data_IF_037657729356
#
_entry.id   IF_037657729356
#
_cell.length_a   1.000
_cell.length_b   1.000
_cell.length_c   1.000
_cell.angle_alpha   90.00
_cell.angle_beta   90.00
_cell.angle_gamma   90.00
#
_symmetry.space_group_name_H-M   'P 1'
#
loop_
_entity.id
_entity.type
_entity.pdbx_description
1 polymer ?
#
# COMPACT_ATOMS: atom_id res chain seq x y z
N UNK A 1 74.22 -55.10 36.10
CA UNK A 1 73.62 -55.61 37.17
C UNK A 1 73.48 -54.07 37.98
N UNK A 2 71.83 -53.65 37.83
CA UNK A 2 70.83 -52.59 38.62
C UNK A 2 71.32 -51.22 37.89
N UNK A 3 70.24 -50.36 37.24
CA UNK A 3 69.20 -49.78 37.35
C UNK A 3 69.59 -48.61 38.49
N UNK A 4 69.24 -47.36 38.18
CA UNK A 4 67.98 -46.29 37.69
C UNK A 4 68.12 -45.16 38.24
N UNK A 5 67.23 -43.79 38.14
CA UNK A 5 66.95 -43.20 37.00
C UNK A 5 67.42 -41.75 36.82
N UNK A 6 66.83 -41.30 35.63
CA UNK A 6 66.69 -39.57 35.53
C UNK A 6 64.93 -39.50 34.29
N UNK A 7 63.67 -39.26 34.71
CA UNK A 7 62.56 -39.52 34.23
C UNK A 7 62.95 -38.10 33.47
N UNK A 8 62.29 -38.22 32.42
CA UNK A 8 61.80 -37.30 31.61
C UNK A 8 60.13 -37.81 31.47
N UNK A 9 59.42 -37.76 31.85
CA UNK A 9 57.82 -37.90 31.87
C UNK A 9 57.42 -36.71 30.71
N UNK A 10 57.12 -37.10 29.86
CA UNK A 10 56.58 -36.33 28.45
C UNK A 10 54.98 -36.23 28.90
N UNK A 11 54.41 -35.13 29.74
CA UNK A 11 53.08 -34.78 29.67
C UNK A 11 52.50 -34.44 28.45
N UNK A 12 51.84 -35.09 27.63
CA UNK A 12 51.30 -34.86 26.71
C UNK A 12 49.88 -34.15 26.94
N UNK A 13 49.83 -32.98 27.19
CA UNK A 13 48.60 -32.19 27.49
C UNK A 13 48.13 -31.83 26.06
N UNK A 14 46.93 -32.63 25.63
CA UNK A 14 45.86 -32.67 24.64
C UNK A 14 45.04 -31.24 25.11
N UNK A 15 45.55 -30.44 24.67
CA UNK A 15 44.74 -29.36 24.82
C UNK A 15 43.66 -29.53 23.61
N UNK A 16 42.26 -30.16 24.41
CA UNK A 16 41.14 -29.84 23.57
C UNK A 16 40.21 -28.62 22.59
N UNK A 17 40.67 -27.93 21.97
CA UNK A 17 39.88 -26.90 21.09
C UNK A 17 38.51 -27.14 20.91
N UNK A 18 38.23 -26.61 22.06
CA UNK A 18 36.54 -26.46 21.47
C UNK A 18 36.85 -25.29 20.25
N UNK A 19 36.34 -25.50 19.20
CA UNK A 19 35.71 -24.76 18.41
C UNK A 19 34.49 -24.28 18.41
N UNK A 20 34.23 -23.31 19.28
CA UNK A 20 33.12 -22.47 19.66
C UNK A 20 32.93 -21.71 17.99
N UNK A 21 31.90 -22.76 17.38
CA UNK A 21 31.12 -22.09 15.71
C UNK A 21 30.28 -21.19 16.70
N UNK A 22 30.84 -20.39 15.95
CA UNK A 22 29.82 -18.74 16.50
C UNK A 22 28.41 -18.88 15.53
N UNK A 23 27.69 -19.59 15.94
CA UNK A 23 26.05 -19.65 15.08
C UNK A 23 25.89 -18.42 14.84
N UNK A 24 25.81 -17.94 13.38
CA UNK A 24 25.32 -16.16 13.12
C UNK A 24 24.14 -16.25 13.77
N UNK A 25 23.56 -15.82 14.54
CA UNK A 25 22.50 -15.56 15.10
C UNK A 25 21.89 -14.59 13.95
N UNK A 26 21.11 -15.18 13.33
CA UNK A 26 19.82 -14.97 12.46
C UNK A 26 18.98 -13.56 12.93
N UNK A 27 19.02 -12.71 12.59
CA UNK A 27 19.02 -11.63 12.86
C UNK A 27 17.32 -11.72 13.57
N UNK A 28 16.61 -10.75 14.88
CA UNK A 28 15.57 -11.17 15.61
C UNK A 28 14.43 -10.40 15.72
N UNK A 29 14.36 -9.94 14.74
CA UNK A 29 13.59 -9.11 13.78
C UNK A 29 12.60 -9.60 12.81
N UNK A 30 11.67 -9.19 12.29
CA UNK A 30 11.01 -9.21 10.92
C UNK A 30 10.85 -7.59 10.22
N UNK A 31 11.83 -7.41 9.25
CA UNK A 31 11.98 -6.58 8.77
C UNK A 31 11.06 -6.41 7.22
N UNK A 32 10.26 -5.35 7.16
CA UNK A 32 9.44 -5.17 6.24
C UNK A 32 9.71 -3.88 5.65
N UNK A 33 9.46 -3.98 4.64
CA UNK A 33 9.52 -2.35 3.58
C UNK A 33 8.41 -2.26 2.66
N UNK A 34 8.20 -1.14 2.03
CA UNK A 34 7.66 -1.20 0.60
C UNK A 34 6.38 -0.15 0.17
N UNK A 35 5.40 -0.96 -0.09
CA UNK A 35 3.97 0.36 -0.18
C UNK A 35 3.57 1.46 0.89
N UNK A 36 3.33 2.78 0.36
CA UNK A 36 3.04 3.60 1.98
C UNK A 36 1.78 3.44 1.98
N UNK A 37 0.88 3.28 0.78
CA UNK A 37 -0.94 2.45 1.22
C UNK A 37 -0.30 1.24 2.01
N UNK A 38 -0.12 0.19 2.16
CA UNK A 38 0.08 -0.96 3.23
C UNK A 38 0.75 -0.73 4.53
N UNK A 39 1.40 0.29 4.60
CA UNK A 39 2.16 0.50 5.98
C UNK A 39 1.65 1.24 7.22
N UNK A 40 0.39 1.55 7.11
CA UNK A 40 -0.36 2.00 8.17
C UNK A 40 -0.64 0.95 8.41
N UNK A 41 -1.12 -0.11 7.88
CA UNK A 41 -1.81 -1.35 8.26
C UNK A 41 -1.00 -2.45 8.76
N UNK A 42 0.40 -2.28 8.18
CA UNK A 42 1.42 -3.20 8.49
C UNK A 42 1.94 -3.04 9.81
N UNK A 43 2.10 -2.01 9.95
CA UNK A 43 2.35 -0.82 11.21
C UNK A 43 1.43 -0.96 12.50
N UNK A 44 0.04 -1.38 12.14
CA UNK A 44 -1.04 -1.55 13.29
C UNK A 44 -0.44 -3.04 13.72
N UNK A 45 -0.52 -3.65 12.63
CA UNK A 45 -0.29 -5.51 12.63
C UNK A 45 1.06 -5.61 13.35
N UNK A 46 1.62 -5.16 13.07
CA UNK A 46 3.26 -4.84 13.72
C UNK A 46 3.42 -4.69 15.04
N UNK A 47 2.69 -3.71 15.59
CA UNK A 47 2.70 -3.22 17.32
C UNK A 47 1.70 -4.38 17.88
N UNK A 48 0.29 -4.98 17.14
CA UNK A 48 -0.58 -5.80 17.97
C UNK A 48 -0.01 -7.12 18.11
N UNK A 49 1.15 -7.55 16.98
CA UNK A 49 1.94 -8.73 17.23
C UNK A 49 2.98 -8.88 18.19
N UNK A 50 3.55 -7.73 18.24
CA UNK A 50 4.31 -7.50 19.59
C UNK A 50 3.74 -7.71 20.84
N UNK A 51 2.45 -7.24 20.77
CA UNK A 51 1.60 -7.04 22.07
C UNK A 51 1.23 -8.44 22.13
N UNK A 52 0.31 -9.06 21.87
CA UNK A 52 -0.21 -10.47 21.41
C UNK A 52 1.09 -11.83 21.82
N UNK A 53 2.30 -11.52 21.21
CA UNK A 53 3.42 -12.72 20.78
C UNK A 53 4.69 -12.11 21.87
N UNK A 54 4.56 -11.87 23.12
CA UNK A 54 5.93 -11.04 23.60
C UNK A 54 7.83 -12.11 23.45
N UNK A 55 6.89 -13.21 22.94
CA UNK A 55 8.39 -14.23 22.57
C UNK A 55 8.98 -13.71 21.42
N UNK A 56 8.53 -13.09 20.36
CA UNK A 56 8.90 -12.20 19.19
C UNK A 56 8.89 -10.66 19.40
N UNK A 57 10.22 -10.48 18.56
CA UNK A 57 10.30 -8.99 18.28
C UNK A 57 8.96 -8.32 17.88
N UNK A 58 8.72 -7.22 18.29
CA UNK A 58 8.07 -6.64 17.46
C UNK A 58 8.81 -6.11 15.77
N UNK A 59 7.92 -6.33 14.93
CA UNK A 59 8.17 -6.25 13.12
C UNK A 59 8.41 -4.56 13.05
N UNK A 60 9.82 -4.46 11.92
CA UNK A 60 10.09 -2.91 12.19
C UNK A 60 9.56 -2.75 10.80
N UNK A 61 8.60 -1.76 10.47
CA UNK A 61 7.96 -1.53 9.01
C UNK A 61 8.29 -0.31 8.37
N UNK A 62 9.52 -0.46 7.09
CA UNK A 62 9.73 0.53 6.61
C UNK A 62 8.57 0.84 5.55
N UNK A 63 9.05 2.38 5.22
CA UNK A 63 8.09 2.94 4.07
C UNK A 63 9.22 2.62 2.52
N UNK A 64 8.96 2.90 1.29
CA UNK A 64 9.66 2.82 0.34
C UNK A 64 8.79 3.13 -1.26
N UNK A 65 7.66 2.52 -0.94
CA UNK A 65 6.44 2.53 -2.36
C UNK A 65 6.81 0.61 -2.56
N UNK A 66 5.34 0.48 -3.57
CA UNK A 66 5.98 -1.50 -3.85
C UNK A 66 6.94 -1.50 -4.74
N UNK A 67 7.71 -0.72 -5.62
CA UNK A 67 8.66 -0.96 -6.49
C UNK A 67 10.07 -0.76 -5.67
N UNK A 68 10.29 -0.14 -4.59
CA UNK A 68 11.25 0.14 -3.68
C UNK A 68 11.47 -0.54 -2.85
N UNK A 69 10.17 -1.21 -2.47
CA UNK A 69 10.25 -2.42 -1.17
C UNK A 69 10.64 -3.57 -2.17
N UNK A 70 10.08 -4.21 -3.25
CA UNK A 70 10.38 -5.28 -3.88
C UNK A 70 11.84 -5.33 -4.21
N UNK A 71 12.24 -4.01 -4.72
CA UNK A 71 13.36 -4.03 -5.04
C UNK A 71 14.17 -4.60 -3.81
N UNK A 72 14.12 -3.96 -2.63
CA UNK A 72 15.22 -3.94 -1.57
C UNK A 72 14.57 -5.67 -1.51
N UNK A 73 13.92 -6.26 -1.35
CA UNK A 73 13.03 -7.66 -1.25
C UNK A 73 13.69 -8.79 -1.77
N UNK A 74 13.89 -8.43 -3.43
CA UNK A 74 14.60 -9.17 -4.30
C UNK A 74 16.05 -9.20 -4.63
N UNK A 75 16.74 -9.04 -3.28
CA UNK A 75 18.37 -8.61 -3.39
C UNK A 75 19.22 -9.40 -2.69
N UNK A 76 18.22 -10.98 -1.92
CA UNK A 76 19.03 -12.15 -2.40
C UNK A 76 18.37 -12.18 -0.56
N UNK A 77 18.91 -13.98 -0.30
CA UNK A 77 18.04 -14.60 0.79
C UNK A 77 19.03 -14.18 2.35
N UNK A 78 19.70 -13.34 2.31
CA UNK A 78 20.76 -13.18 3.43
C UNK A 78 20.40 -12.07 4.25
N UNK A 79 20.38 -12.94 5.72
CA UNK A 79 19.75 -12.14 7.05
C UNK A 79 19.94 -10.32 6.60
N UNK A 80 20.76 -9.90 5.55
CA UNK A 80 20.65 -8.27 5.41
C UNK A 80 19.65 -8.19 4.82
N UNK A 81 18.81 -8.97 3.96
CA UNK A 81 17.62 -8.29 3.08
C UNK A 81 16.36 -8.29 4.25
N UNK A 82 15.04 -7.78 3.15
CA UNK A 82 13.69 -7.46 4.04
C UNK A 82 12.75 -8.88 4.09
N UNK A 83 12.22 -9.46 4.96
CA UNK A 83 11.78 -10.62 5.14
C UNK A 83 10.64 -10.60 4.37
N UNK A 84 9.63 -9.31 3.98
CA UNK A 84 8.43 -8.77 3.64
C UNK A 84 8.52 -7.67 2.85
N UNK A 85 7.69 -7.78 1.42
CA UNK A 85 7.71 -6.50 0.69
C UNK A 85 5.76 -6.53 0.85
N UNK A 86 6.23 -4.94 1.45
CA UNK A 86 4.38 -4.29 1.73
C UNK A 86 4.27 -3.99 -0.08
N UNK A 87 3.14 -4.03 -0.80
CA UNK A 87 2.73 -4.18 -2.13
C UNK A 87 1.40 -3.55 -2.38
N UNK A 88 1.22 -2.94 -3.23
CA UNK A 88 -0.25 -2.29 -3.73
C UNK A 88 -0.89 -2.59 -4.90
N UNK A 89 0.02 -3.71 -5.40
CA UNK A 89 -0.54 -4.29 -6.69
C UNK A 89 0.51 -5.27 -7.16
N UNK A 90 -0.03 -6.32 -7.71
CA UNK A 90 0.99 -7.38 -8.01
C UNK A 90 2.34 -7.10 -8.26
N UNK A 91 3.00 -7.58 -8.04
CA UNK A 91 4.63 -8.40 -8.12
C UNK A 91 4.71 -8.27 -9.64
N UNK A 92 5.50 -7.76 -10.43
CA UNK A 92 5.16 -7.90 -11.93
C UNK A 92 6.44 -8.96 -12.23
N UNK A 93 6.28 -9.78 -14.08
CA UNK A 93 7.32 -10.41 -13.75
C UNK A 93 8.60 -10.45 -14.14
N UNK A 94 9.03 -9.30 -14.46
CA UNK A 94 10.34 -8.75 -14.40
C UNK A 94 10.85 -8.43 -12.88
N UNK A 95 10.25 -8.09 -12.07
CA UNK A 95 10.46 -7.97 -10.37
C UNK A 95 10.93 -9.31 -9.80
N UNK A 96 10.00 -10.14 -10.82
CA UNK A 96 10.20 -11.92 -9.92
C UNK A 96 11.12 -12.48 -10.35
N UNK A 97 11.77 -11.94 -12.00
CA UNK A 97 12.98 -12.35 -12.55
C UNK A 97 14.62 -12.35 -11.90
N UNK A 98 14.30 -10.57 -11.41
CA UNK A 98 14.50 -10.07 -10.61
C UNK A 98 15.23 -10.74 -9.49
N UNK A 99 14.31 -11.22 -8.64
CA UNK A 99 13.89 -12.15 -7.65
C UNK A 99 14.98 -13.59 -7.83
N UNK A 100 14.74 -14.04 -8.77
CA UNK A 100 14.71 -15.13 -8.94
C UNK A 100 16.45 -15.55 -9.22
N UNK A 101 17.07 -14.53 -10.28
CA UNK A 101 17.99 -13.84 -10.27
C UNK A 101 18.67 -13.77 -8.74
N UNK A 102 18.63 -13.25 -7.85
CA UNK A 102 19.15 -13.28 -6.80
C UNK A 102 19.01 -14.47 -5.27
N UNK A 103 18.65 -15.50 -6.29
CA UNK A 103 18.11 -16.78 -5.22
C UNK A 103 17.12 -16.60 -4.45
N UNK A 104 16.10 -15.49 -4.77
CA UNK A 104 15.02 -15.52 -4.11
C UNK A 104 13.83 -16.37 -4.79
N UNK A 105 13.34 -17.46 -4.42
CA UNK A 105 12.96 -18.37 -5.50
C UNK A 105 11.23 -18.98 -4.84
N UNK A 106 11.19 -18.37 -3.48
CA UNK A 106 10.07 -18.34 -3.02
C UNK A 106 9.47 -17.73 -2.70
N UNK A 107 8.98 -16.64 -3.69
CA UNK A 107 7.70 -15.36 -3.06
C UNK A 107 6.68 -16.13 -3.57
N UNK A 108 6.19 -16.00 -2.00
CA UNK A 108 4.74 -15.68 -1.31
C UNK A 108 3.67 -14.84 -1.47
N UNK A 109 2.84 -14.79 -2.88
CA UNK A 109 1.24 -13.73 -2.09
C UNK A 109 0.83 -13.65 -1.19
N UNK A 110 0.39 -12.30 -0.20
CA UNK A 110 -0.42 -12.41 0.79
C UNK A 110 -1.23 -11.41 -0.01
N UNK A 111 -2.21 -11.87 0.02
CA UNK A 111 -3.65 -10.57 -0.27
C UNK A 111 -3.99 -10.30 1.27
N UNK A 112 -4.13 -9.38 1.18
CA UNK A 112 -4.76 -8.73 2.67
C UNK A 112 -5.98 -8.23 2.64
N UNK A 113 -6.18 -7.39 1.98
CA UNK A 113 -7.80 -6.80 1.27
C UNK A 113 -7.28 -6.07 0.05
N UNK A 114 -8.36 -4.93 0.27
CA UNK A 114 -8.53 -4.38 -0.96
C UNK A 114 -8.48 -2.52 -0.19
N UNK A 115 -7.63 -1.64 -0.84
CA UNK A 115 -8.26 -0.18 -0.78
C UNK A 115 -9.60 -0.19 -2.32
N UNK A 116 -10.37 0.95 -1.38
CA UNK A 116 -11.22 1.76 -2.35
C UNK A 116 -11.49 3.29 -1.77
N UNK A 117 -11.37 4.12 -2.82
CA UNK A 117 -11.44 5.66 -2.38
C UNK A 117 -12.67 5.73 -2.89
N UNK A 118 -13.39 6.89 -2.74
CA UNK A 118 -14.86 7.17 -3.04
C UNK A 118 -14.54 8.77 -3.24
N UNK A 119 -15.11 9.26 -3.84
CA UNK A 119 -15.13 10.68 -4.32
C UNK A 119 -16.86 11.37 -3.30
N UNK A 120 -17.16 11.81 -2.65
CA UNK A 120 -18.43 12.31 -1.94
C UNK A 120 -18.25 13.83 -1.97
N UNK A 121 -19.82 14.16 -1.85
CA UNK A 121 -20.30 15.54 -1.14
C UNK A 121 -21.34 15.49 -0.22
N UNK A 122 -21.26 16.89 -0.10
CA UNK A 122 -22.78 16.76 1.08
C UNK A 122 -23.91 15.91 0.68
N UNK A 123 -24.25 15.11 1.47
CA UNK A 123 -25.61 14.45 0.90
C UNK A 123 -26.77 15.88 0.18
N UNK A 124 -26.89 16.75 0.76
CA UNK A 124 -27.97 17.71 0.39
C UNK A 124 -27.79 18.13 -1.27
N UNK A 125 -26.53 17.90 -1.63
CA UNK A 125 -25.68 18.09 -2.86
C UNK A 125 -26.46 17.54 -4.17
N UNK A 126 -25.80 17.62 -5.16
CA UNK A 126 -26.27 16.90 -6.41
C UNK A 126 -25.02 15.96 -6.61
N UNK A 127 -25.64 14.66 -6.95
CA UNK A 127 -24.22 13.64 -7.13
C UNK A 127 -23.43 14.26 -8.69
N UNK A 128 -22.00 13.37 -8.55
CA UNK A 128 -21.52 13.56 -9.62
C UNK A 128 -21.18 12.66 -10.14
N UNK A 129 -21.10 12.56 -11.47
CA UNK A 129 -20.46 11.10 -12.77
C UNK A 129 -18.96 11.93 -13.00
N UNK A 130 -18.38 10.85 -12.21
CA UNK A 130 -16.76 11.42 -12.75
C UNK A 130 -16.07 10.56 -13.25
N UNK A 131 -15.21 10.88 -13.91
CA UNK A 131 -14.02 10.33 -14.88
C UNK A 131 -12.55 10.83 -14.34
N UNK A 132 -11.59 9.70 -14.51
CA UNK A 132 -10.44 10.35 -14.17
C UNK A 132 -10.09 11.48 -14.74
N UNK A 133 -10.12 11.90 -16.16
CA UNK A 133 -10.37 12.79 -17.10
C UNK A 133 -10.73 14.02 -16.50
N UNK A 134 -12.08 13.98 -15.92
CA UNK A 134 -12.29 15.33 -15.30
C UNK A 134 -12.50 15.78 -13.73
N UNK A 135 -11.20 14.64 -12.96
CA UNK A 135 -11.34 14.94 -11.86
C UNK A 135 -9.62 15.66 -11.89
N UNK A 136 -9.11 15.18 -12.75
CA UNK A 136 -7.72 15.64 -13.77
C UNK A 136 -7.85 17.22 -14.10
N UNK A 137 -8.82 17.27 -14.60
CA UNK A 137 -9.12 18.44 -15.37
C UNK A 137 -9.74 20.16 -14.35
N UNK A 138 -10.18 19.20 -12.86
CA UNK A 138 -10.29 19.95 -11.88
C UNK A 138 -9.01 20.29 -11.06
N UNK A 139 -8.04 19.53 -11.21
CA UNK A 139 -7.16 19.66 -10.29
C UNK A 139 -5.95 20.23 -10.68
N UNK A 140 -5.65 20.20 -12.33
CA UNK A 140 -4.38 20.37 -12.70
C UNK A 140 -4.18 22.07 -13.29
N UNK A 141 -2.79 22.99 -12.66
CA UNK A 141 -2.74 23.85 -12.96
C UNK A 141 -2.80 24.42 -14.07
N UNK A 142 -2.43 23.94 -15.39
CA UNK A 142 -2.33 23.93 -16.71
C UNK A 142 -2.77 22.97 -17.22
N UNK A 143 -3.79 23.30 -18.77
CA UNK A 143 -4.28 22.60 -19.52
C UNK A 143 -3.71 22.40 -20.73
N UNK A 144 -3.75 21.56 -21.52
CA UNK A 144 -3.51 21.71 -23.53
C UNK A 144 -5.06 22.60 -23.72
N UNK A 145 -4.10 23.44 -24.82
CA UNK A 145 -5.08 24.17 -25.52
C UNK A 145 -4.47 24.25 -26.69
N UNK A 146 -5.05 24.26 -27.72
CA UNK A 146 -3.47 24.79 -29.30
C UNK A 146 -2.58 24.30 -28.97
N UNK A 147 -1.80 22.95 -28.47
CA UNK A 147 -0.88 22.21 -28.42
C UNK A 147 -0.20 22.86 -27.60
N UNK A 148 -0.55 23.97 -26.68
CA UNK A 148 0.47 24.55 -25.36
C UNK A 148 -0.50 24.37 -24.15
N UNK A 149 0.52 24.74 -22.89
CA UNK A 149 -0.13 24.59 -21.65
C UNK A 149 -0.67 25.90 -21.30
N UNK A 150 -2.15 25.80 -21.14
CA UNK A 150 -2.42 27.48 -20.78
C UNK A 150 -3.18 27.05 -19.39
N UNK A 151 -3.11 28.08 -18.29
CA UNK A 151 -3.95 28.27 -17.15
C UNK A 151 -5.26 27.84 -17.01
N UNK A 152 -5.52 26.77 -15.80
CA UNK A 152 -6.71 25.83 -15.92
C UNK A 152 -7.89 27.12 -16.24
N UNK A 153 -8.78 26.75 -17.03
CA UNK A 153 -9.79 28.50 -16.86
C UNK A 153 -10.99 27.99 -16.61
N UNK A 154 -11.19 26.46 -16.03
CA UNK A 154 -12.30 25.82 -15.49
C UNK A 154 -12.44 26.32 -14.10
N UNK A 155 -13.44 26.86 -13.43
CA UNK A 155 -13.92 27.59 -12.16
C UNK A 155 -15.00 26.59 -11.70
N UNK A 156 -16.05 25.62 -12.25
CA UNK A 156 -16.90 25.35 -12.32
C UNK A 156 -17.04 23.50 -12.72
N UNK A 157 -17.61 22.86 -12.57
CA UNK A 157 -17.68 21.52 -13.07
C UNK A 157 -18.18 21.06 -13.99
N UNK A 158 -19.74 22.05 -14.16
CA UNK A 158 -19.80 22.17 -15.34
C UNK A 158 -19.17 22.13 -16.87
N UNK A 159 -18.42 23.43 -16.95
CA UNK A 159 -17.50 23.73 -17.53
C UNK A 159 -16.33 22.66 -18.19
N UNK A 160 -16.13 21.84 -16.95
CA UNK A 160 -15.09 20.49 -17.81
C UNK A 160 -16.08 19.57 -18.76
N UNK A 161 -17.26 19.21 -18.38
CA UNK A 161 -18.25 18.68 -18.71
C UNK A 161 -19.83 18.82 -18.71
N UNK A 162 -20.54 19.17 -19.53
CA UNK A 162 -22.02 19.50 -19.21
C UNK A 162 -22.76 18.26 -18.47
N UNK A 163 -22.60 17.21 -18.44
CA UNK A 163 -23.26 16.27 -17.38
C UNK A 163 -23.00 16.63 -15.82
N UNK A 164 -22.01 17.34 -15.64
CA UNK A 164 -21.26 17.83 -13.85
C UNK A 164 -22.34 18.54 -13.64
N UNK A 165 -22.85 18.69 -12.02
CA UNK A 165 -23.40 19.94 -11.93
C UNK A 165 -22.94 21.56 -12.04
N UNK A 166 -23.66 22.19 -12.05
CA UNK A 166 -23.31 24.11 -11.77
C UNK A 166 -23.03 24.25 -10.78
N UNK A 167 -21.84 23.38 -9.70
CA UNK A 167 -20.98 23.57 -8.55
C UNK A 167 -19.39 24.43 -8.79
N UNK A 168 -19.53 25.10 -7.88
CA UNK A 168 -17.66 25.69 -7.97
C UNK A 168 -17.10 24.74 -7.86
N UNK A 169 -15.54 24.24 -8.62
CA UNK A 169 -14.68 23.58 -8.21
C UNK A 169 -14.13 23.76 -7.02
N UNK A 170 -14.21 22.81 -5.87
CA UNK A 170 -13.27 22.97 -4.51
C UNK A 170 -13.55 21.31 -4.53
N UNK A 171 -11.90 20.82 -4.63
CA UNK A 171 -11.52 19.29 -4.27
C UNK A 171 -10.85 19.45 -3.62
N UNK A 172 -11.16 18.64 -2.14
CA UNK A 172 -10.29 18.78 -0.66
C UNK A 172 -9.71 17.04 -0.89
N UNK A 173 -8.72 16.95 -1.19
CA UNK A 173 -8.18 15.69 -1.71
C UNK A 173 -6.92 15.05 -0.38
N UNK A 174 -6.42 13.66 -0.57
CA UNK A 174 -5.25 13.47 0.06
C UNK A 174 -4.11 14.14 -0.35
N UNK A 175 -3.66 14.58 1.04
CA UNK A 175 -1.54 15.01 0.81
C UNK A 175 -0.79 13.98 0.47
N UNK A 176 0.30 14.30 -0.03
CA UNK A 176 1.01 13.37 -0.48
C UNK A 176 1.95 12.38 0.67
N UNK A 177 1.28 12.55 2.05
CA UNK A 177 1.30 11.51 3.23
C UNK A 177 0.38 11.10 3.47
N UNK A 178 -0.53 10.82 3.16
CA UNK A 178 -2.26 10.41 3.34
C UNK A 178 -1.84 9.07 2.70
N UNK A 179 -2.53 8.39 2.88
CA UNK A 179 -2.23 6.62 2.77
C UNK A 179 -3.12 6.40 1.80
N UNK A 180 -3.88 7.22 1.22
CA UNK A 180 -4.89 6.76 -0.14
C UNK A 180 -4.48 7.49 -1.39
N UNK A 181 -3.28 8.81 -1.00
CA UNK A 181 -2.77 9.41 -2.54
C UNK A 181 -2.44 8.86 -3.23
N UNK A 182 -1.43 7.59 -2.88
CA UNK A 182 -0.96 6.67 -4.20
C UNK A 182 -2.04 6.17 -5.04
N UNK A 183 -2.93 5.77 -4.43
CA UNK A 183 -4.51 5.04 -5.31
C UNK A 183 -5.07 6.30 -5.86
N UNK A 184 -5.28 7.18 -5.43
CA UNK A 184 -6.00 8.84 -6.02
C UNK A 184 -4.97 9.44 -7.45
N UNK A 185 -3.87 9.41 -6.80
CA UNK A 185 -2.64 9.78 -7.96
C UNK A 185 -2.95 8.98 -9.59
N UNK A 186 -3.04 7.51 -9.36
CA UNK A 186 -2.72 6.17 -10.35
C UNK A 186 -3.94 6.48 -10.73
N UNK A 187 -4.85 6.16 -9.69
CA UNK A 187 -6.26 6.00 -10.70
C UNK A 187 -7.51 6.91 -11.07
N UNK A 188 -6.75 7.78 -10.30
CA UNK A 188 -7.64 9.78 -10.48
C UNK A 188 -6.79 10.73 -11.71
N UNK A 189 -5.52 10.63 -10.88
CA UNK A 189 -4.79 11.92 -11.33
C UNK A 189 -4.21 11.54 -12.92
N UNK A 190 -3.09 10.12 -12.54
CA UNK A 190 -2.02 9.69 -14.02
C UNK A 190 -3.40 9.59 -14.85
N UNK A 191 -4.11 8.13 -14.63
CA UNK A 191 -5.58 8.37 -15.80
C UNK A 191 -6.29 9.04 -16.06
N UNK A 192 -5.91 10.29 -15.66
CA UNK A 192 -6.79 11.39 -16.14
C UNK A 192 -5.60 12.26 -17.65
N UNK A 193 -4.51 12.66 -16.16
CA UNK A 193 -3.62 13.23 -16.97
C UNK A 193 -3.94 12.41 -18.71
N UNK A 194 -3.08 11.02 -18.44
CA UNK A 194 -3.21 10.40 -20.04
C UNK A 194 -4.30 10.03 -20.57
N UNK A 195 -5.36 10.98 -20.48
CA UNK A 195 -6.63 11.01 -21.27
C UNK A 195 -6.41 12.10 -22.45
N UNK A 196 -5.30 13.12 -22.27
CA UNK A 196 -4.50 14.08 -23.13
C UNK A 196 -3.56 13.78 -23.97
N UNK A 197 -3.56 13.65 -25.51
CA UNK A 197 -2.47 13.32 -26.27
C UNK A 197 -1.14 13.91 -26.02
N UNK A 198 -1.51 15.45 -25.20
CA UNK A 198 -0.54 16.19 -25.06
C UNK A 198 0.75 15.69 -23.58
N UNK A 199 -0.11 15.53 -23.21
CA UNK A 199 0.66 14.91 -21.69
C UNK A 199 1.26 13.50 -22.59
N UNK A 200 1.03 12.91 -23.20
CA UNK A 200 1.41 11.15 -23.43
C UNK A 200 2.74 11.39 -24.59
N UNK A 201 2.90 12.47 -24.89
CA UNK A 201 3.94 13.01 -25.81
C UNK A 201 5.36 13.09 -24.68
N UNK A 202 5.00 13.70 -23.99
CA UNK A 202 6.13 14.40 -22.86
C UNK A 202 7.30 13.33 -22.59
N UNK A 203 8.39 13.21 -22.03
CA UNK A 203 9.60 12.23 -21.69
C UNK A 203 8.45 12.31 -19.88
N UNK A 204 9.22 10.77 -19.63
CA UNK A 204 8.09 10.27 -17.82
C UNK A 204 8.38 11.02 -16.87
N UNK A 205 9.61 12.02 -17.02
CA UNK A 205 9.70 12.95 -15.80
C UNK A 205 9.07 14.45 -16.15
N UNK A 206 8.84 14.64 -17.28
CA UNK A 206 7.99 15.80 -17.80
C UNK A 206 6.71 15.74 -17.57
N UNK A 207 6.09 14.53 -18.07
CA UNK A 207 5.12 14.06 -17.62
C UNK A 207 4.45 14.08 -16.33
N UNK A 208 5.67 13.21 -15.39
CA UNK A 208 5.09 13.38 -13.85
C UNK A 208 5.09 14.48 -13.28
N UNK A 209 5.88 15.33 -13.40
CA UNK A 209 5.86 16.79 -13.26
C UNK A 209 4.84 17.42 -13.59
N UNK A 210 4.23 17.07 -14.82
CA UNK A 210 2.95 18.15 -15.58
C UNK A 210 1.84 17.73 -14.66
N UNK A 211 1.27 16.11 -14.90
CA UNK A 211 0.69 15.50 -14.28
C UNK A 211 0.43 15.59 -12.76
N UNK A 212 1.18 15.89 -11.89
CA UNK A 212 1.40 16.28 -10.28
C UNK A 212 1.31 17.74 -10.41
N UNK A 213 1.28 18.36 -10.80
CA UNK A 213 1.25 19.65 -11.00
C UNK A 213 -0.26 20.68 -10.59
N UNK A 214 -0.73 20.82 -9.31
CA UNK A 214 -2.03 21.32 -9.25
C UNK A 214 -2.36 22.94 -9.10
N UNK A 215 -3.40 22.95 -9.06
CA UNK A 215 -3.84 24.36 -9.55
C UNK A 215 -3.50 25.07 -7.73
N UNK A 216 -2.87 26.11 -7.59
CA UNK A 216 -2.56 26.67 -6.26
C UNK A 216 -3.94 27.89 -5.96
N UNK A 217 -4.80 28.01 -6.74
CA UNK A 217 -5.88 28.82 -6.80
C UNK A 217 -7.22 28.85 -5.48
N UNK A 218 -6.80 28.07 -4.64
CA UNK A 218 -7.26 27.78 -4.03
C UNK A 218 -8.08 27.00 -3.80
N UNK A 219 -8.72 26.46 -4.94
CA UNK A 219 -9.93 24.98 -5.34
C UNK A 219 -9.12 23.75 -4.58
N UNK A 220 -8.05 23.10 -5.11
CA UNK A 220 -7.62 21.98 -4.33
C UNK A 220 -7.19 22.37 -2.86
N UNK A 221 -7.66 21.82 -1.85
CA UNK A 221 -7.15 21.49 -0.60
C UNK A 221 -6.68 20.27 0.01
N UNK A 222 -5.13 20.31 0.28
CA UNK A 222 -4.71 19.08 0.31
C UNK A 222 -4.58 18.48 1.96
N UNK A 223 -5.30 17.68 2.39
CA UNK A 223 -5.41 17.01 3.45
C UNK A 223 -4.52 15.70 3.83
N UNK A 224 -3.41 15.65 5.18
CA UNK A 224 -2.64 15.49 5.60
C UNK A 224 -3.28 14.40 6.67
N UNK A 225 -4.28 15.09 7.21
CA UNK A 225 -4.83 14.27 8.33
C UNK A 225 -5.93 13.55 7.84
N UNK A 226 -6.79 13.25 8.89
CA UNK A 226 -7.97 12.18 9.35
C UNK A 226 -8.94 12.64 8.52
N UNK A 227 -10.08 12.03 7.43
CA UNK A 227 -11.31 11.51 6.88
C UNK A 227 -11.98 13.03 7.51
N UNK A 228 -11.87 13.26 8.86
CA UNK A 228 -12.75 13.75 9.97
C UNK A 228 -12.60 15.40 9.83
N UNK A 229 -11.17 15.80 9.09
CA UNK A 229 -11.28 16.90 8.57
C UNK A 229 -11.77 17.08 7.45
N UNK A 230 -11.17 16.43 6.47
CA UNK A 230 -12.56 16.25 5.21
C UNK A 230 -13.31 16.56 4.99
N UNK A 231 -14.53 15.70 5.89
CA UNK A 231 -15.75 15.95 6.40
C UNK A 231 -16.18 17.18 7.07
N UNK A 232 -15.35 17.89 7.96
CA UNK A 232 -15.34 19.30 8.41
C UNK A 232 -15.80 20.24 7.46
N UNK A 233 -14.57 20.13 6.42
CA UNK A 233 -14.63 21.08 4.94
C UNK A 233 -15.95 21.18 4.52
N UNK A 234 -16.09 19.68 4.33
CA UNK A 234 -17.54 19.54 3.37
C UNK A 234 -19.02 19.87 4.08
N UNK A 235 -18.73 20.13 5.38
CA UNK A 235 -19.48 21.08 6.36
C UNK A 235 -19.85 22.71 5.93
N UNK A 236 -18.53 23.09 6.30
CA UNK A 236 -18.47 24.64 5.64
C UNK A 236 -18.38 24.94 4.41
N UNK A 237 -18.18 24.27 3.35
CA UNK A 237 -18.17 24.46 2.07
C UNK A 237 -18.85 23.25 1.31
N UNK A 238 -20.47 23.50 1.52
CA UNK A 238 -21.35 22.42 1.09
C UNK A 238 -21.14 22.23 -0.73
N UNK A 239 -20.61 22.77 -1.28
CA UNK A 239 -20.12 22.36 -2.83
C UNK A 239 -18.82 21.79 -3.21
N UNK A 240 -17.99 21.10 -2.13
CA UNK A 240 -17.24 20.90 -1.72
C UNK A 240 -17.27 19.18 -2.36
N UNK A 241 -16.06 18.56 -3.35
CA UNK A 241 -15.94 16.86 -3.19
C UNK A 241 -14.71 16.89 -2.60
N UNK A 242 -15.27 15.88 -1.89
CA UNK A 242 -14.11 15.54 -0.76
C UNK A 242 -13.41 13.99 -1.20
N UNK A 243 -12.01 13.44 -0.83
CA UNK A 243 -11.67 11.98 -1.08
C UNK A 243 -11.60 11.36 -0.10
N UNK A 244 -12.54 10.36 0.33
CA UNK A 244 -12.32 9.38 1.53
C UNK A 244 -12.62 8.00 1.16
N UNK A 245 -11.72 7.42 2.03
CA UNK A 245 -11.98 5.75 2.11
C UNK A 245 -13.39 5.21 1.85
N UNK A 246 -14.01 3.78 1.07
CA UNK A 246 -15.34 3.54 1.26
C UNK A 246 -15.76 3.64 2.89
N UNK A 247 -14.82 2.69 3.93
CA UNK A 247 -15.28 2.85 5.08
C UNK A 247 -15.80 3.36 5.92
N UNK A 248 -15.13 4.66 5.68
CA UNK A 248 -15.56 5.88 6.08
C UNK A 248 -16.57 6.82 5.88
N UNK A 249 -16.71 6.60 4.31
CA UNK A 249 -18.17 6.98 3.48
C UNK A 249 -19.28 6.04 3.82
N UNK A 250 -19.39 4.65 4.54
CA UNK A 250 -20.40 3.53 4.80
C UNK A 250 -20.53 4.03 5.81
N UNK A 251 -20.41 4.84 6.74
CA UNK A 251 -20.13 4.97 8.57
C UNK A 251 -20.82 6.54 8.25
N UNK A 252 -20.87 7.61 7.20
CA UNK A 252 -21.54 9.02 7.15
C UNK A 252 -22.38 8.82 6.18
N UNK A 253 -22.90 8.04 5.61
CA UNK A 253 -23.72 8.02 4.27
C UNK A 253 -24.86 9.00 4.78
N UNK A 254 -25.33 9.20 5.58
CA UNK A 254 -26.75 10.46 6.32
C UNK A 254 -25.80 11.41 5.76
N UNK A 255 -24.34 12.48 5.97
CA UNK A 255 -24.16 13.15 5.65
C UNK A 255 -23.57 13.40 4.28
N UNK A 256 -23.15 12.23 3.50
CA UNK A 256 -22.47 12.23 2.76
C UNK A 256 -23.37 11.84 1.45
N UNK A 257 -23.07 12.34 0.11
CA UNK A 257 -23.61 11.42 -1.08
C UNK A 257 -22.16 11.68 -2.06
N UNK A 258 -22.46 10.17 -2.25
CA UNK A 258 -21.14 9.36 -3.45
C UNK A 258 -21.34 10.23 -4.49
N UNK A 259 -20.30 9.99 -5.33
CA UNK A 259 -20.45 9.89 -6.49
C UNK A 259 -19.97 8.84 -7.12
N UNK A 260 -20.19 8.73 -8.81
CA UNK A 260 -19.83 7.67 -9.41
C UNK A 260 -18.63 7.57 -10.11
N UNK A 261 -17.57 6.63 -10.37
CA UNK A 261 -16.71 6.83 -11.10
C UNK A 261 -16.65 5.97 -12.52
N UNK A 262 -16.53 6.45 -13.65
CA UNK A 262 -16.45 5.81 -14.63
C UNK A 262 -18.30 4.99 -15.02
N UNK A 263 -19.18 5.71 -14.18
CA UNK A 263 -20.58 5.32 -14.23
C UNK A 263 -20.80 4.32 -12.84
N UNK A 264 -19.81 4.05 -12.60
CA UNK A 264 -19.64 2.85 -11.26
C UNK A 264 -19.93 3.45 -9.91
N UNK A 265 -20.94 2.76 -9.37
CA UNK A 265 -21.02 3.59 -7.87
C UNK A 265 -20.17 2.63 -7.02
N UNK A 266 -19.64 3.33 -6.08
CA UNK A 266 -18.78 2.32 -5.26
C UNK A 266 -19.50 1.61 -4.36
N UNK A 267 -18.93 0.28 -4.04
CA UNK A 267 -19.76 -0.60 -2.75
C UNK A 267 -18.60 -1.69 -2.69
N UNK A 268 -18.72 -2.47 -1.55
CA UNK A 268 -17.93 -3.59 -1.16
C UNK A 268 -18.22 -4.61 -2.52
N UNK A 269 -19.29 -4.98 -3.36
CA UNK A 269 -18.96 -5.67 -4.43
C UNK A 269 -18.44 -5.16 -5.36
N UNK A 270 -18.35 -3.68 -5.73
CA UNK A 270 -18.36 -3.43 -6.92
C UNK A 270 -16.50 -3.36 -6.81
N UNK A 271 -16.02 -3.33 -5.27
CA UNK A 271 -14.77 -3.30 -5.51
C UNK A 271 -13.82 -4.45 -5.02
N UNK A 272 -14.82 -5.80 -5.04
CA UNK A 272 -14.00 -7.00 -4.49
C UNK A 272 -14.82 -7.93 -6.11
N UNK A 273 -15.65 -7.53 -7.07
CA UNK A 273 -15.56 -7.84 -8.57
C UNK A 273 -14.68 -6.90 -9.20
N UNK A 274 -14.11 -6.17 -8.86
CA UNK A 274 -12.74 -5.29 -9.96
C UNK A 274 -13.58 -4.11 -10.74
N UNK A 275 -14.75 -3.97 -10.57
CA UNK A 275 -15.55 -2.87 -11.41
C UNK A 275 -15.72 -1.56 -10.95
N UNK A 276 -15.21 -1.50 -10.19
CA UNK A 276 -15.36 -0.07 -9.03
C UNK A 276 -13.60 0.49 -9.54
N UNK A 277 -13.34 2.12 -10.25
CA UNK A 277 -11.90 1.66 -10.75
C UNK A 277 -11.30 2.27 -9.92
N UNK A 278 -11.59 3.06 -8.57
CA UNK A 278 -10.96 3.21 -7.96
C UNK A 278 -10.42 2.86 -6.54
N UNK A 279 -10.14 1.42 -6.97
CA UNK A 279 -9.86 0.54 -6.17
C UNK A 279 -8.53 -0.72 -6.55
N UNK A 280 -8.09 -1.37 -5.31
CA UNK A 280 -7.04 -1.80 -5.86
C UNK A 280 -7.22 -3.24 -5.09
N UNK A 281 -6.37 -4.11 -4.92
CA UNK A 281 -6.02 -5.34 -4.27
C UNK A 281 -4.84 -5.09 -3.45
N UNK A 282 -4.81 -5.14 -2.19
CA UNK A 282 -3.18 -4.58 -1.41
C UNK A 282 -2.69 -6.38 -1.07
N UNK A 283 -1.42 -6.33 -1.08
CA UNK A 283 -0.77 -7.60 -0.89
C UNK A 283 1.07 -7.28 0.50
N UNK A 284 0.92 -7.92 0.50
CA UNK A 284 2.37 -8.18 1.23
C UNK A 284 2.98 -9.52 0.61
N UNK A 285 4.51 -9.75 0.14
CA UNK A 285 4.96 -11.11 -0.42
C UNK A 285 6.19 -11.19 0.24
N UNK A 286 6.19 -12.51 0.85
CA UNK A 286 6.60 -13.07 1.76
C UNK A 286 8.15 -13.58 1.09
N UNK A 287 9.19 -13.75 1.44
CA UNK A 287 10.31 -14.45 1.71
C UNK A 287 10.10 -16.34 2.16
N UNK A 288 10.28 -16.98 1.21
CA UNK A 288 9.61 -18.56 1.62
C UNK A 288 10.70 -19.04 2.19
N UNK A 289 11.95 -18.61 1.48
CA UNK A 289 13.60 -18.70 2.50
C UNK A 289 13.90 -18.55 3.71
N UNK A 290 12.88 -17.39 4.12
CA UNK A 290 12.94 -16.69 5.49
C UNK A 290 12.31 -17.44 6.33
N UNK A 291 10.80 -18.39 6.42
CA UNK A 291 9.98 -18.77 7.05
C UNK A 291 10.51 -19.81 7.89
N UNK A 292 12.01 -20.65 7.48
CA UNK A 292 12.41 -20.89 8.82
C UNK A 292 13.26 -20.60 9.68
N UNK A 293 14.05 -19.40 9.01
CA UNK A 293 15.28 -18.84 9.95
C UNK A 293 14.79 -17.95 10.70
N UNK A 294 13.89 -16.74 10.49
CA UNK A 294 13.38 -15.88 11.16
C UNK A 294 12.46 -16.00 11.75
N UNK A 295 12.86 -15.68 13.34
CA UNK A 295 11.65 -16.51 14.24
C UNK A 295 10.21 -15.73 14.07
N UNK A 296 9.03 -15.92 14.34
CA UNK A 296 7.62 -15.14 13.66
C UNK A 296 7.28 -14.65 12.77
N UNK A 297 8.27 -15.37 12.08
CA UNK A 297 7.42 -14.59 10.49
C UNK A 297 6.34 -15.54 10.07
N UNK A 298 6.12 -16.55 10.36
CA UNK A 298 4.78 -17.25 9.92
C UNK A 298 3.67 -17.17 10.48
N UNK A 299 4.30 -17.05 12.07
CA UNK A 299 2.99 -16.44 12.89
C UNK A 299 2.20 -15.25 12.31
N UNK A 300 3.23 -13.72 12.46
CA UNK A 300 3.46 -12.56 11.55
C UNK A 300 2.28 -12.62 10.55
N UNK A 301 2.67 -14.04 9.66
CA UNK A 301 1.95 -13.95 7.84
C UNK A 301 0.30 -14.21 8.77
N UNK A 302 0.42 -15.55 9.56
CA UNK A 302 -1.02 -16.08 9.92
C UNK A 302 -1.86 -15.00 10.87
N UNK A 303 -1.47 -14.19 11.83
CA UNK A 303 -1.57 -13.37 12.13
C UNK A 303 -2.26 -12.00 11.82
N UNK A 304 -1.68 -11.91 10.83
CA UNK A 304 -2.31 -10.64 9.61
C UNK A 304 -3.58 -11.11 9.51
N UNK A 305 -3.46 -12.36 8.70
CA UNK A 305 -4.78 -12.51 7.73
C UNK A 305 -5.53 -13.03 8.24
N UNK A 306 -5.75 -13.47 9.82
CA UNK A 306 -6.58 -14.08 10.77
C UNK A 306 -8.19 -13.45 10.66
N UNK A 307 -8.80 -13.67 11.04
CA UNK A 307 -10.35 -12.91 10.89
C UNK A 307 -10.67 -11.25 12.05
N UNK A 308 -10.31 -11.21 13.17
CA UNK A 308 -10.03 -10.38 13.80
C UNK A 308 -9.18 -9.37 13.75
N UNK A 309 -8.27 -9.81 12.96
CA UNK A 309 -6.63 -9.09 12.58
C UNK A 309 -7.19 -8.12 11.19
N UNK A 310 -7.79 -8.67 9.96
CA UNK A 310 -8.09 -8.11 8.69
C UNK A 310 -9.59 -8.68 8.41
N UNK A 311 -10.43 -9.42 8.89
CA UNK A 311 -11.79 -9.11 8.92
C UNK A 311 -12.90 -8.13 8.82
N UNK A 312 -14.19 -8.54 8.78
CA UNK A 312 -15.59 -7.42 9.33
C UNK A 312 -15.09 -7.00 10.53
N UNK A 313 -15.36 -5.75 11.05
CA UNK A 313 -14.93 -5.17 12.28
C UNK A 313 -13.63 -5.31 12.60
N UNK A 314 -12.99 -5.89 12.29
CA UNK A 314 -11.67 -5.70 12.58
C UNK A 314 -10.74 -4.11 12.30
N UNK A 315 -9.77 -4.13 13.45
CA UNK A 315 -8.55 -2.71 13.31
C UNK A 315 -8.22 -2.03 12.21
N UNK A 316 -8.15 -3.12 11.23
CA UNK A 316 -7.60 -3.03 9.98
C UNK A 316 -8.96 -2.15 9.29
N UNK A 317 -10.28 -2.80 9.17
CA UNK A 317 -11.08 -2.28 8.96
C UNK A 317 -11.35 -0.57 8.90
N UNK A 318 -11.38 -0.64 10.55
CA UNK A 318 -11.74 0.92 11.09
C UNK A 318 -10.25 1.74 10.59
N UNK A 319 -9.52 1.21 10.32
CA UNK A 319 -8.43 2.38 9.64
C UNK A 319 -8.32 2.41 8.10
N UNK A 320 -9.74 1.98 7.53
CA UNK A 320 -9.69 2.02 6.13
C UNK A 320 -9.67 0.56 5.20
N UNK A 321 -9.20 -0.64 5.36
CA UNK A 321 -8.95 -1.90 4.67
C UNK A 321 -10.40 -2.32 4.41
N UNK A 322 -10.63 -2.49 3.17
CA UNK A 322 -11.80 -3.38 2.95
C UNK A 322 -11.34 -4.67 3.07
N UNK A 323 -11.85 -5.56 3.87
CA UNK A 323 -12.03 -6.73 4.31
C UNK A 323 -12.41 -7.73 3.59
N UNK A 324 -11.06 -8.96 3.15
CA UNK A 324 -11.28 -10.19 1.98
C UNK A 324 -12.77 -10.94 2.97
N UNK A 325 -13.29 -11.01 1.63
CA UNK A 325 -14.62 -12.44 2.04
C UNK A 325 -14.01 -13.43 2.63
N UNK A 326 -14.67 -14.30 3.74
CA UNK A 326 -13.98 -15.39 4.58
C UNK A 326 -13.63 -16.64 4.06
N UNK A 327 -14.13 -16.55 2.71
CA UNK A 327 -14.12 -17.71 1.42
C UNK A 327 -12.41 -17.11 1.05
N UNK A 328 -12.51 -16.14 0.45
CA UNK A 328 -10.95 -15.56 -0.15
C UNK A 328 -9.42 -15.34 1.20
N UNK A 329 -9.77 -15.19 1.94
CA UNK A 329 -8.89 -15.16 3.39
C UNK A 329 -8.78 -16.73 3.30
N UNK A 330 -9.49 -17.53 3.83
CA UNK A 330 -9.50 -18.85 4.03
C UNK A 330 -8.56 -19.59 3.05
N UNK A 331 -8.87 -18.51 1.54
CA UNK A 331 -7.94 -19.39 0.72
C UNK A 331 -6.36 -18.86 0.15
N UNK A 332 -5.99 -17.66 1.04
CA UNK A 332 -5.31 -16.97 1.33
C UNK A 332 -4.01 -17.49 2.51
N UNK A 333 -4.88 -18.13 3.27
CA UNK A 333 -4.16 -18.80 4.35
C UNK A 333 -3.51 -20.27 3.91
N UNK A 334 -4.81 -21.08 3.18
CA UNK A 334 -4.45 -22.18 2.66
C UNK A 334 -3.04 -22.15 2.02
N UNK A 335 -3.04 -21.05 0.81
CA UNK A 335 -2.16 -21.29 -0.11
C UNK A 335 -0.40 -21.06 0.35
N UNK A 336 -0.67 -20.19 1.50
CA UNK A 336 0.41 -19.98 2.11
C UNK A 336 1.16 -20.82 2.97
N UNK A 337 0.08 -21.61 3.85
CA UNK A 337 0.51 -22.65 4.63
C UNK A 337 0.74 -24.09 3.67
N UNK A 338 0.72 -24.03 2.78
CA UNK A 338 0.58 -24.66 1.35
C UNK A 338 2.34 -24.77 0.73
N UNK A 339 2.93 -23.55 1.09
CA UNK A 339 4.12 -23.04 0.67
C UNK A 339 4.27 -22.61 -0.92
N UNK A 340 2.71 -21.80 -1.14
CA UNK A 340 2.62 -21.63 -2.88
C UNK A 340 3.29 -20.46 -3.17
N UNK A 341 4.36 -20.65 -4.04
CA UNK A 341 4.94 -19.39 -4.25
C UNK A 341 4.40 -18.89 -5.73
N UNK A 342 4.51 -17.76 -5.89
CA UNK A 342 3.56 -17.04 -7.77
C UNK A 342 4.74 -17.45 -8.55
N UNK A 343 4.68 -17.72 -9.51
CA UNK A 343 5.03 -18.62 -10.79
C UNK A 343 5.97 -17.70 -11.45
#
# INVERSE_FOLDING_TARGET
MRLNPRHIAIALAVSGATLATAANAARDTIQIAGSSTVLPYASIVAEEFGNTFPQFKTPVVGSGGTSGGLKQFCQGVGDNTIDIANASRKIKDTELAACKKSGVNQVQEIKIGYDGIVFASNSSKPAYKLKPAFVFAALAEKLPSNGQLVPNPYTRWNQIDKSLPNEPITLVIPASNHGTREVFQEKMVEAGCESYEYFKKLDKDDQKKACSAFRKDGRVIEISGDYTETLARLKTSPSAVGVFGLGFYDQNRDKLRVATVNNVAPSEKTILNGSYPVSRPLFFYVKGEHLKSIKGLPQYVEFFINKKTSGKGSKLEKAGLISMSDSERAKVLADFKAGKSVK
#
